data_IF_966834469211
#
_entry.id   IF_966834469211
#
_cell.length_a   1.000
_cell.length_b   1.000
_cell.length_c   1.000
_cell.angle_alpha   90.00
_cell.angle_beta   90.00
_cell.angle_gamma   90.00
#
_symmetry.space_group_name_H-M   'P 1'
#
loop_
_entity.id
_entity.type
_entity.pdbx_description
1 polymer ?
#
# COMPACT_ATOMS: atom_id res chain seq x y z
N UNK A 1 3.54 14.26 -59.47
CA UNK A 1 3.40 15.53 -58.96
C UNK A 1 3.92 15.83 -58.02
N UNK A 2 5.87 16.38 -57.89
CA UNK A 2 6.41 16.67 -56.76
C UNK A 2 6.31 17.52 -56.03
N UNK A 3 7.07 17.51 -54.50
CA UNK A 3 6.54 18.87 -53.55
C UNK A 3 7.04 20.02 -53.44
N UNK A 4 6.33 21.24 -53.12
CA UNK A 4 6.40 22.20 -53.01
C UNK A 4 7.64 22.70 -51.82
N UNK A 5 8.73 23.03 -51.98
CA UNK A 5 9.43 24.03 -50.85
C UNK A 5 8.95 24.79 -50.35
N UNK A 6 10.31 26.20 -49.60
CA UNK A 6 11.33 26.10 -49.85
C UNK A 6 11.48 26.46 -48.25
N UNK A 7 13.19 26.83 -48.27
CA UNK A 7 13.52 28.20 -47.34
C UNK A 7 13.41 28.25 -46.51
N UNK A 8 14.33 29.23 -45.62
CA UNK A 8 16.15 29.50 -45.18
C UNK A 8 16.45 29.97 -44.15
N UNK A 9 17.52 30.24 -44.03
CA UNK A 9 18.17 31.58 -42.87
C UNK A 9 18.27 30.76 -41.42
N UNK A 10 19.72 30.69 -40.58
CA UNK A 10 21.26 31.56 -40.64
C UNK A 10 21.05 31.92 -39.83
N UNK A 11 21.47 32.40 -38.14
CA UNK A 11 22.78 32.56 -37.53
C UNK A 11 21.95 33.56 -36.69
N UNK A 12 22.56 34.11 -35.38
CA UNK A 12 24.14 34.60 -35.09
C UNK A 12 24.31 33.90 -33.61
N UNK A 13 25.85 34.13 -33.88
CA UNK A 13 26.84 33.83 -32.79
C UNK A 13 26.56 35.40 -31.66
N UNK A 14 27.05 35.09 -30.59
CA UNK A 14 27.03 36.08 -29.19
C UNK A 14 28.39 35.54 -28.75
N UNK A 15 29.27 36.37 -29.01
CA UNK A 15 30.12 36.68 -27.78
C UNK A 15 29.85 37.08 -26.97
N UNK A 16 31.25 37.13 -25.52
CA UNK A 16 31.82 37.77 -24.69
C UNK A 16 31.36 37.94 -22.91
N UNK A 17 31.88 37.46 -22.23
CA UNK A 17 31.76 38.09 -20.55
C UNK A 17 32.03 38.97 -20.13
N UNK A 18 32.36 39.64 -19.09
CA UNK A 18 31.64 39.35 -17.45
C UNK A 18 30.59 39.74 -16.81
N UNK A 19 30.38 39.76 -15.51
CA UNK A 19 29.77 40.57 -14.76
C UNK A 19 29.28 39.86 -13.54
N UNK A 20 29.78 40.34 -12.24
CA UNK A 20 29.49 40.07 -11.18
C UNK A 20 28.39 40.62 -10.82
N UNK A 21 27.56 40.02 -9.85
CA UNK A 21 26.81 40.41 -8.40
C UNK A 21 26.29 39.49 -7.43
N UNK A 22 26.06 39.00 -6.64
CA UNK A 22 26.24 38.13 -5.93
C UNK A 22 24.19 38.11 -5.53
N UNK A 23 23.73 36.69 -5.72
CA UNK A 23 22.22 36.34 -5.38
C UNK A 23 22.23 35.69 -3.77
N UNK A 24 21.36 35.92 -3.17
CA UNK A 24 21.75 35.53 -1.78
C UNK A 24 21.25 33.49 -1.69
N UNK A 25 22.60 32.96 -1.88
CA UNK A 25 22.16 31.26 -1.25
C UNK A 25 21.48 31.27 -0.32
N UNK A 26 20.17 30.67 -1.01
CA UNK A 26 18.95 29.91 -0.51
C UNK A 26 19.39 29.22 0.33
N UNK A 27 19.24 28.62 1.65
CA UNK A 27 20.58 27.52 2.19
C UNK A 27 19.81 26.33 2.13
N UNK A 28 20.32 25.54 1.69
CA UNK A 28 19.90 23.86 1.18
C UNK A 28 19.05 23.44 2.44
N UNK A 29 17.86 22.81 2.05
CA UNK A 29 16.96 22.32 3.30
C UNK A 29 18.35 21.47 3.74
N UNK A 30 18.64 21.86 4.87
CA UNK A 30 19.11 20.45 5.93
C UNK A 30 18.86 19.37 5.96
N UNK A 31 19.83 18.29 5.50
CA UNK A 31 19.60 16.93 5.62
C UNK A 31 18.79 16.29 7.19
N UNK A 32 18.50 16.80 7.86
CA UNK A 32 17.87 16.37 9.22
C UNK A 32 16.59 15.81 9.21
N UNK A 33 16.07 15.94 8.13
CA UNK A 33 14.14 15.46 7.64
C UNK A 33 14.18 14.15 7.47
N UNK A 34 14.43 13.19 7.00
CA UNK A 34 14.52 12.04 6.42
C UNK A 34 14.82 11.03 7.00
N UNK A 35 14.37 10.60 8.68
CA UNK A 35 14.46 9.21 9.37
C UNK A 35 14.25 8.99 10.21
N UNK A 36 13.10 9.76 10.20
CA UNK A 36 12.18 8.69 11.74
C UNK A 36 10.52 8.36 10.86
N UNK A 37 10.12 8.51 10.04
CA UNK A 37 9.12 8.39 9.23
C UNK A 37 8.13 7.03 9.60
N UNK A 38 8.89 5.87 9.40
CA UNK A 38 8.54 4.59 10.18
C UNK A 38 7.44 4.04 11.22
N UNK A 39 8.97 4.63 12.69
CA UNK A 39 8.08 4.34 13.48
C UNK A 39 7.26 4.95 14.18
N UNK A 40 7.22 6.26 13.92
CA UNK A 40 6.42 7.51 14.05
C UNK A 40 5.00 7.07 13.81
N UNK A 41 5.07 6.47 12.11
CA UNK A 41 4.01 5.82 11.70
C UNK A 41 3.27 4.60 12.33
N UNK A 42 4.29 3.78 12.67
CA UNK A 42 3.69 2.74 13.41
C UNK A 42 2.77 2.69 14.79
N UNK A 43 3.79 3.70 15.45
CA UNK A 43 2.86 4.36 17.13
C UNK A 43 1.53 4.69 16.67
N UNK A 44 1.62 5.81 16.00
CA UNK A 44 0.12 6.44 15.73
C UNK A 44 -0.75 5.29 14.98
N UNK A 45 -0.43 4.07 14.64
CA UNK A 45 -1.58 2.68 13.75
C UNK A 45 -1.58 2.66 15.35
N UNK A 46 -0.61 2.03 15.59
CA UNK A 46 -0.80 0.61 16.64
C UNK A 46 -1.78 1.44 18.27
N UNK A 47 -1.57 2.82 17.92
CA UNK A 47 -2.60 3.78 18.91
C UNK A 47 -4.00 3.40 18.67
N UNK A 48 -4.31 3.24 17.68
CA UNK A 48 -5.75 2.78 16.92
C UNK A 48 -6.13 1.80 16.87
N UNK A 49 -5.74 0.36 17.57
CA UNK A 49 -6.00 -0.29 18.31
C UNK A 49 -6.32 -1.19 17.23
N UNK A 50 -5.95 -1.64 15.52
CA UNK A 50 -6.43 -2.39 15.13
C UNK A 50 -7.23 -3.58 14.52
N UNK A 51 -8.00 -4.35 14.83
CA UNK A 51 -8.56 -5.66 15.07
C UNK A 51 -8.03 -6.80 14.34
N UNK A 52 -8.04 -7.34 14.71
CA UNK A 52 -7.21 -8.64 13.86
C UNK A 52 -8.85 -9.16 12.08
N UNK A 53 -8.15 -8.98 11.38
CA UNK A 53 -8.89 -9.07 9.97
C UNK A 53 -9.62 -10.74 9.85
N UNK A 54 -9.66 -11.62 10.58
CA UNK A 54 -9.78 -13.12 10.37
C UNK A 54 -10.61 -13.18 11.32
N UNK A 55 -12.06 -13.80 11.03
CA UNK A 55 -12.99 -14.04 12.02
C UNK A 55 -12.41 -15.31 13.07
N UNK A 56 -12.90 -15.41 14.10
CA UNK A 56 -12.58 -16.24 14.85
C UNK A 56 -10.95 -16.72 15.03
N UNK A 57 -9.76 -15.49 14.47
CA UNK A 57 -8.31 -15.99 14.83
C UNK A 57 -7.94 -14.73 15.34
N UNK A 58 -7.09 -15.04 17.04
CA UNK A 58 -6.65 -14.36 17.97
C UNK A 58 -5.23 -14.02 17.41
N UNK A 59 -4.41 -12.92 18.25
CA UNK A 59 -3.38 -12.28 18.31
C UNK A 59 -2.43 -13.42 18.50
N UNK A 60 -2.59 -14.01 19.36
CA UNK A 60 -1.69 -14.98 19.79
C UNK A 60 -1.46 -16.21 18.81
N UNK A 61 -2.18 -16.59 17.58
CA UNK A 61 -2.25 -17.10 16.54
C UNK A 61 -1.58 -16.38 15.06
N UNK A 62 -1.59 -15.53 15.34
CA UNK A 62 -0.48 -15.21 14.17
C UNK A 62 0.85 -14.95 14.43
N UNK A 63 1.06 -15.78 13.00
CA UNK A 63 2.66 -15.97 12.31
C UNK A 63 3.44 -14.68 11.97
N UNK A 64 4.43 -14.23 12.57
CA UNK A 64 5.75 -12.82 12.13
C UNK A 64 5.98 -13.81 10.97
N UNK A 65 5.66 -13.29 10.16
CA UNK A 65 6.25 -13.47 8.41
C UNK A 65 6.62 -12.24 7.70
N UNK A 66 6.76 -11.02 7.82
CA UNK A 66 6.63 -9.84 7.18
C UNK A 66 8.18 -10.02 6.88
N UNK A 67 9.14 -10.63 7.10
CA UNK A 67 10.54 -10.62 6.44
C UNK A 67 10.55 -12.05 5.54
N UNK A 68 10.06 -12.88 5.69
CA UNK A 68 9.74 -14.42 5.23
C UNK A 68 10.47 -13.90 3.78
N UNK A 69 11.50 -14.67 3.37
CA UNK A 69 12.46 -14.45 2.40
C UNK A 69 11.47 -15.83 1.21
N UNK A 70 10.60 -15.24 0.64
CA UNK A 70 10.12 -16.16 -0.73
C UNK A 70 10.78 -16.34 -1.63
N UNK A 71 11.65 -16.44 -2.10
CA UNK A 71 12.43 -16.96 -3.48
C UNK A 71 13.19 -15.67 -3.76
N UNK A 72 13.70 -14.97 -3.98
CA UNK A 72 14.35 -13.82 -3.89
C UNK A 72 14.91 -12.98 -3.51
N UNK A 73 15.37 -11.83 -4.06
CA UNK A 73 15.71 -10.48 -2.63
C UNK A 73 14.48 -9.60 -1.92
N UNK A 74 13.25 -9.79 -2.51
CA UNK A 74 12.06 -9.41 -1.73
C UNK A 74 11.74 -9.39 -0.81
N UNK A 75 11.58 -9.08 0.19
CA UNK A 75 10.91 -9.25 1.59
C UNK A 75 9.22 -9.79 1.50
N UNK A 76 8.89 -10.72 2.11
CA UNK A 76 7.29 -10.72 2.36
C UNK A 76 6.46 -9.42 3.21
N UNK A 77 6.82 -8.19 2.72
CA UNK A 77 6.14 -7.05 2.83
C UNK A 77 4.19 -7.29 3.60
N UNK A 78 4.21 -8.21 4.54
CA UNK A 78 2.52 -8.50 4.78
C UNK A 78 2.38 -9.81 5.85
N UNK A 79 2.13 -10.16 6.40
CA UNK A 79 1.59 -11.36 7.65
C UNK A 79 0.58 -12.38 6.73
N UNK A 80 0.58 -13.42 6.58
CA UNK A 80 -0.25 -14.90 6.32
C UNK A 80 -1.26 -15.10 7.43
N UNK A 81 -2.38 -14.81 7.80
CA UNK A 81 -2.95 -15.53 8.42
C UNK A 81 -3.93 -16.54 8.09
N UNK A 82 -3.58 -17.55 8.69
CA UNK A 82 -4.25 -18.92 8.43
C UNK A 82 -5.59 -19.02 9.37
N UNK A 83 -6.06 -19.32 7.69
CA UNK A 83 -7.89 -19.49 8.47
C UNK A 83 -8.63 -20.87 7.28
N UNK A 84 -9.66 -21.63 7.30
CA UNK A 84 -10.51 -21.85 6.75
C UNK A 84 -10.57 -21.28 5.55
N UNK A 85 -11.09 -21.83 3.96
CA UNK A 85 -11.65 -21.60 3.46
C UNK A 85 -13.18 -20.90 3.59
N UNK A 86 -13.69 -19.75 3.26
CA UNK A 86 -15.05 -19.03 3.83
C UNK A 86 -15.44 -18.23 5.04
N UNK A 87 -13.91 -18.15 5.41
CA UNK A 87 -13.80 -17.19 7.00
C UNK A 87 -14.52 -16.13 6.28
N UNK A 88 -14.92 -15.45 7.68
CA UNK A 88 -15.33 -14.16 7.24
C UNK A 88 -13.54 -13.17 7.63
N UNK A 89 -13.62 -12.47 6.59
CA UNK A 89 -12.76 -11.16 6.36
C UNK A 89 -13.40 -9.98 7.26
N UNK A 90 -12.96 -9.01 7.66
CA UNK A 90 -13.29 -7.79 8.61
C UNK A 90 -12.61 -7.02 8.15
N UNK A 91 -12.88 -5.64 8.19
CA UNK A 91 -12.57 -4.33 7.78
C UNK A 91 -11.49 -4.44 9.72
N UNK A 92 -10.04 -3.91 9.42
CA UNK A 92 -9.33 -3.84 10.79
C UNK A 92 -9.65 -2.09 11.29
N UNK A 93 -9.80 -1.40 10.58
CA UNK A 93 -10.30 -0.20 11.34
C UNK A 93 -11.45 0.62 10.39
N UNK A 94 -12.32 1.42 10.96
CA UNK A 94 -13.09 2.26 9.88
C UNK A 94 -12.19 2.89 8.83
N UNK A 95 -13.11 3.12 7.43
CA UNK A 95 -12.36 3.66 6.33
C UNK A 95 -13.08 3.78 5.22
N UNK A 96 -12.65 3.45 3.95
CA UNK A 96 -13.52 3.45 2.57
C UNK A 96 -12.63 2.42 1.74
N UNK A 97 -13.25 1.87 1.13
CA UNK A 97 -12.99 0.77 0.26
C UNK A 97 -12.32 1.48 -1.32
N UNK A 98 -11.17 1.08 -1.27
CA UNK A 98 -10.16 2.20 -2.59
C UNK A 98 -10.12 1.48 -3.45
N UNK A 99 -10.16 0.50 -3.28
CA UNK A 99 -10.21 -0.21 -5.00
C UNK A 99 -10.52 -2.08 -4.22
N UNK A 100 -11.28 -2.48 -5.66
CA UNK A 100 -11.61 -4.18 -5.82
C UNK A 100 -10.99 -4.38 -7.24
N UNK A 101 -9.63 -5.19 -6.76
CA UNK A 101 -8.92 -5.77 -7.86
C UNK A 101 -9.06 -7.53 -7.87
N UNK A 102 -9.24 -8.13 -9.22
CA UNK A 102 -8.40 -9.09 -9.54
C UNK A 102 -7.30 -9.27 -10.07
N UNK A 103 -6.32 -9.64 -9.48
CA UNK A 103 -4.83 -10.10 -10.33
C UNK A 103 -4.36 -11.72 -10.36
N UNK A 104 -3.38 -11.58 -11.45
CA UNK A 104 -2.46 -12.94 -10.90
C UNK A 104 -1.71 -13.43 -9.61
N UNK A 105 -1.25 -12.45 -9.65
CA UNK A 105 -0.48 -12.67 -7.77
C UNK A 105 -1.41 -12.71 -6.88
N UNK A 106 -1.84 -11.06 -6.54
CA UNK A 106 -3.00 -11.48 -5.22
C UNK A 106 -4.19 -11.76 -5.43
N UNK A 107 -4.74 -12.27 -6.38
CA UNK A 107 -6.19 -12.68 -6.70
C UNK A 107 -7.05 -11.99 -6.60
N UNK A 108 -8.49 -12.05 -5.64
CA UNK A 108 -9.19 -11.53 -5.33
C UNK A 108 -8.69 -10.72 -4.11
N UNK A 109 -8.87 -9.11 -4.22
CA UNK A 109 -7.84 -8.26 -3.36
C UNK A 109 -8.91 -7.11 -3.37
N UNK A 110 -8.56 -6.73 -1.61
CA UNK A 110 -8.98 -5.15 -1.26
C UNK A 110 -8.20 -4.07 -1.07
N UNK A 111 -8.28 -3.22 -1.37
CA UNK A 111 -7.30 -2.08 -0.21
C UNK A 111 -8.42 -1.06 0.13
N UNK A 112 -8.90 -1.50 1.63
CA UNK A 112 -9.48 -0.67 2.28
C UNK A 112 -8.14 0.76 2.55
N UNK A 113 -8.78 2.04 2.41
CA UNK A 113 -7.92 3.66 2.84
C UNK A 113 -8.77 3.69 4.29
N UNK A 114 -7.73 4.15 5.29
CA UNK A 114 -8.09 4.35 6.99
C UNK A 114 -9.08 6.06 6.76
N UNK A 115 -9.74 6.32 7.82
CA UNK A 115 -10.31 7.86 7.74
C UNK A 115 -9.39 8.85 7.37
N UNK A 116 -8.12 8.61 7.47
CA UNK A 116 -7.10 9.74 7.30
C UNK A 116 -6.73 9.68 5.96
N UNK A 117 -7.09 8.44 5.59
CA UNK A 117 -6.51 8.01 4.12
C UNK A 117 -4.72 8.37 4.07
N UNK A 118 -3.77 8.09 5.06
CA UNK A 118 -2.70 7.97 5.55
C UNK A 118 -2.19 6.66 5.22
N UNK A 119 -3.30 5.86 5.82
CA UNK A 119 -2.70 4.31 5.50
C UNK A 119 -3.55 3.43 4.82
N UNK A 120 -3.64 2.15 4.15
CA UNK A 120 -3.95 1.54 2.62
C UNK A 120 -3.85 -0.01 3.87
N UNK A 121 -4.62 -0.54 3.77
CA UNK A 121 -4.40 -1.84 4.57
C UNK A 121 -4.91 -2.95 3.38
N UNK A 122 -4.34 -3.84 2.86
CA UNK A 122 -4.45 -4.91 1.83
C UNK A 122 -4.80 -6.12 2.43
N UNK A 123 -6.04 -6.64 1.61
CA UNK A 123 -6.27 -8.06 1.86
C UNK A 123 -6.59 -9.01 0.51
N UNK A 124 -5.45 -10.04 0.45
CA UNK A 124 -5.59 -10.65 -0.54
C UNK A 124 -5.43 -12.58 -0.54
N UNK A 125 -6.23 -12.72 -1.67
CA UNK A 125 -5.91 -14.38 -2.12
C UNK A 125 -7.86 -14.56 -1.53
N UNK A 126 -8.83 -13.98 -1.73
CA UNK A 126 -9.84 -14.08 -1.34
C UNK A 126 -10.53 -14.60 -1.94
N UNK A 127 -11.80 -15.42 -1.81
CA UNK A 127 -12.73 -16.26 -2.56
C UNK A 127 -13.43 -15.11 -3.07
N UNK A 128 -13.99 -14.48 -2.44
CA UNK A 128 -15.27 -13.47 -3.03
C UNK A 128 -15.14 -12.02 -2.04
N UNK A 129 -15.59 -11.22 -2.42
CA UNK A 129 -16.25 -10.06 -1.93
C UNK A 129 -17.38 -10.36 -0.72
N UNK A 130 -17.39 -9.39 0.21
CA UNK A 130 -19.26 -9.56 0.87
C UNK A 130 -20.00 -8.90 -0.27
N UNK A 131 -21.35 -9.27 0.23
CA UNK A 131 -22.27 -8.98 -0.78
C UNK A 131 -22.57 -7.38 -0.81
N UNK A 132 -23.07 -6.93 -1.92
CA UNK A 132 -23.06 -5.52 -1.87
C UNK A 132 -21.60 -4.58 -1.93
N UNK A 133 -20.53 -5.25 -1.67
CA UNK A 133 -19.07 -4.77 -1.40
C UNK A 133 -19.21 -3.59 -3.05
N UNK A 134 -18.58 -2.31 -2.33
CA UNK A 134 -18.22 -1.67 -3.85
C UNK A 134 -17.22 -0.72 -3.35
N UNK A 135 -16.14 -0.24 -4.73
CA UNK A 135 -15.56 0.97 -4.14
C UNK A 135 -15.64 2.13 -4.24
N UNK A 136 -15.49 2.89 -3.31
CA UNK A 136 -15.66 4.31 -2.64
C UNK A 136 -16.78 3.93 -1.26
N UNK A 137 -16.99 2.39 -0.76
CA UNK A 137 -18.05 2.18 0.02
C UNK A 137 -17.59 2.59 1.22
N UNK A 138 -18.21 3.40 2.21
CA UNK A 138 -17.37 3.48 3.86
C UNK A 138 -17.88 2.11 4.51
N UNK A 139 -16.60 1.67 5.68
CA UNK A 139 -16.68 0.27 6.40
C UNK A 139 -16.69 0.57 7.52
N UNK A 140 -16.76 0.10 8.52
CA UNK A 140 -16.73 0.00 9.50
C UNK A 140 -15.59 -0.70 10.43
N UNK A 141 -15.24 -0.92 11.25
CA UNK A 141 -14.20 -1.80 11.84
C UNK A 141 -14.99 -3.08 12.52
N UNK A 142 -14.21 -4.06 11.99
CA UNK A 142 -15.22 -5.35 11.96
C UNK A 142 -16.03 -5.96 11.30
N UNK A 143 -16.64 -4.72 10.26
CA UNK A 143 -17.48 -5.09 9.19
C UNK A 143 -17.12 -6.48 8.10
N UNK A 144 -17.91 -6.87 8.03
CA UNK A 144 -17.43 -8.20 6.89
C UNK A 144 -17.48 -7.85 5.60
N UNK A 145 -16.21 -7.94 4.56
CA UNK A 145 -15.51 -7.54 3.43
C UNK A 145 -15.45 -7.70 2.27
N UNK A 146 -15.10 -9.42 2.87
CA UNK A 146 -14.74 -10.81 1.96
C UNK A 146 -14.15 -12.06 3.10
N UNK A 147 -14.11 -12.71 2.01
CA UNK A 147 -13.60 -14.11 2.68
C UNK A 147 -12.67 -14.90 2.62
N UNK A 148 -12.02 -15.31 3.61
CA UNK A 148 -10.84 -16.39 3.17
C UNK A 148 -10.88 -17.38 2.39
N UNK A 149 -9.69 -17.22 1.00
CA UNK A 149 -9.72 -18.10 -0.12
C UNK A 149 -8.54 -18.68 -0.48
N UNK A 150 -8.14 -18.54 -1.56
CA UNK A 150 -6.97 -19.49 -2.29
C UNK A 150 -7.03 -18.98 -3.61
N UNK A 151 -7.04 -18.12 -4.10
CA UNK A 151 -7.09 -17.27 -5.59
C UNK A 151 -5.35 -16.84 -5.32
N UNK A 152 -5.37 -15.89 -6.68
CA UNK A 152 -4.18 -15.86 -6.93
C UNK A 152 -3.03 -16.47 -6.99
N UNK A 153 -2.05 -16.50 -6.20
CA UNK A 153 -0.87 -17.39 -6.10
C UNK A 153 -1.07 -17.97 -4.54
N UNK A 154 -2.17 -18.35 -4.15
CA UNK A 154 -2.06 -18.70 -3.20
C UNK A 154 -1.93 -20.41 -3.01
N UNK A 155 -1.19 -21.31 -2.20
CA UNK A 155 -1.51 -22.69 -2.56
C UNK A 155 -3.59 -22.71 -1.98
N UNK A 156 -3.33 -24.10 -3.07
CA UNK A 156 -4.81 -24.35 -3.22
C UNK A 156 -5.13 -25.26 -1.42
N UNK A 157 -4.10 -25.82 -0.68
CA UNK A 157 -4.00 -26.36 0.28
C UNK A 157 -3.93 -25.59 1.87
N UNK A 158 -3.40 -24.55 1.16
CA UNK A 158 -3.13 -23.83 2.33
C UNK A 158 -3.96 -22.89 2.40
N UNK A 159 -5.05 -22.33 2.82
CA UNK A 159 -6.01 -21.41 3.09
C UNK A 159 -5.43 -20.11 3.73
N UNK A 160 -5.30 -18.92 3.19
CA UNK A 160 -5.07 -17.97 4.68
C UNK A 160 -5.71 -16.46 3.69
N UNK A 161 -5.35 -15.26 4.90
CA UNK A 161 -5.41 -14.25 4.14
C UNK A 161 -3.99 -13.33 4.54
N UNK A 162 -3.77 -13.09 3.15
CA UNK A 162 -2.56 -12.17 2.95
C UNK A 162 -2.94 -10.70 3.41
N UNK A 163 -1.87 -10.83 4.66
CA UNK A 163 -2.68 -8.87 5.07
C UNK A 163 -1.63 -7.98 5.08
N UNK A 164 -1.83 -6.59 4.19
CA UNK A 164 -0.26 -6.36 4.56
C UNK A 164 -0.86 -4.36 4.87
N UNK A 165 -0.19 -3.77 5.76
CA UNK A 165 -0.58 -2.21 5.69
C UNK A 165 0.84 -1.72 5.01
N UNK A 166 0.32 -0.59 4.51
CA UNK A 166 1.50 0.58 3.75
C UNK A 166 0.83 1.79 4.73
N UNK A 167 2.05 2.83 4.34
CA UNK A 167 1.80 4.15 4.83
C UNK A 167 1.23 4.72 3.28
N UNK A 168 0.69 5.42 3.34
CA UNK A 168 0.41 6.28 2.14
C UNK A 168 1.32 7.63 1.67
N UNK A 169 1.67 7.56 0.54
CA UNK A 169 2.38 8.84 0.00
C UNK A 169 1.34 9.93 -0.42
N UNK A 170 1.24 11.51 -0.25
CA UNK A 170 0.44 12.10 -0.96
C UNK A 170 0.03 12.01 -2.65
N UNK A 171 0.42 11.10 -3.12
CA UNK A 171 -0.25 10.55 -4.41
C UNK A 171 -1.33 9.61 -4.08
N UNK A 172 -1.50 8.94 -3.02
CA UNK A 172 -2.01 7.68 -2.77
C UNK A 172 -1.98 6.92 -3.42
N UNK A 173 -1.01 6.75 -3.71
CA UNK A 173 -0.34 5.39 -4.71
C UNK A 173 -0.26 4.33 -3.91
N UNK A 174 -0.57 3.30 -3.52
CA UNK A 174 -0.48 2.44 -2.79
C UNK A 174 0.46 1.53 -3.09
N UNK A 175 1.29 1.00 -4.50
CA UNK A 175 2.57 0.41 -5.10
C UNK A 175 3.62 1.25 -4.66
N UNK A 176 3.14 2.69 -4.25
CA UNK A 176 4.56 3.68 -3.99
C UNK A 176 4.58 3.54 -2.56
N UNK A 177 3.52 3.25 -1.51
CA UNK A 177 3.15 3.17 0.04
C UNK A 177 4.51 2.38 0.29
N UNK A 178 4.61 3.05 1.88
CA UNK A 178 5.93 2.49 2.64
C UNK A 178 5.33 1.11 3.44
N UNK A 179 5.81 -0.15 3.42
CA UNK A 179 5.13 -0.98 4.55
C UNK A 179 5.66 -0.87 5.75
N UNK A 180 4.34 -0.87 6.43
CA UNK A 180 4.68 -1.38 8.10
C UNK A 180 4.72 -2.78 8.04
N UNK A 181 5.32 -3.22 9.52
CA UNK A 181 4.84 -4.59 9.83
C UNK A 181 3.59 -4.42 10.74
N UNK A 182 2.30 -5.21 10.30
CA UNK A 182 1.25 -5.75 10.60
C UNK A 182 1.11 -6.16 11.89
N UNK A 183 1.94 -7.12 12.18
CA UNK A 183 2.18 -7.93 13.54
C UNK A 183 1.97 -7.20 14.79
N UNK A 184 2.90 -6.30 14.83
CA UNK A 184 2.75 -5.32 15.67
C UNK A 184 1.65 -4.10 16.42
N UNK A 185 0.75 -4.32 14.93
CA UNK A 185 -0.13 -3.74 15.02
C UNK A 185 -1.75 -4.24 15.19
N UNK A 186 -1.58 -5.67 15.23
CA UNK A 186 -3.15 -6.51 15.39
C UNK A 186 -2.61 -7.20 16.75
N UNK A 187 -1.53 -7.04 17.32
CA UNK A 187 -1.44 -7.43 18.87
C UNK A 187 -1.55 -6.95 19.99
N UNK A 188 -2.67 -6.58 20.15
CA UNK A 188 -3.03 -5.34 21.73
C UNK A 188 -4.22 -5.61 21.73
#
# INVERSE_FOLDING_TARGET
>A
MPPGGPAAAGAPRFDDSPGVSGGPTLPAPSPEAVISAPAESAAELAERGLSVPVDGVTPDQLTRSFDDRRGGERSHQAIDILAPRHTPVRAVDDGTIARLFDSRAGGITIYQFDPTEQYCYYYAHLERYADGLIEGQRVQKGQVIGYVGTSGNAPADTPHLHFAVFRLTSAKRWWEGTPIDPYDLLGR
#
